data_IF_741535137193
#
_entry.id   IF_741535137193
#
_cell.length_a   1.000
_cell.length_b   1.000
_cell.length_c   1.000
_cell.angle_alpha   90.00
_cell.angle_beta   90.00
_cell.angle_gamma   90.00
#
_symmetry.space_group_name_H-M   'P 1'
#
loop_
_entity.id
_entity.type
_entity.pdbx_description
1 polymer ?
2 polymer ?
3 non-polymer ?
4 water ?
#
# COMPACT_ATOMS: atom_id res chain seq x y z
N UNK A 9 6.79 -5.30 -17.11
CA UNK A 9 8.22 -5.28 -17.34
C UNK A 9 8.65 -4.06 -18.16
N UNK A 10 7.72 -3.55 -18.99
CA UNK A 10 7.93 -2.27 -19.65
C UNK A 10 7.97 -1.12 -18.65
N UNK A 11 7.40 -1.31 -17.45
CA UNK A 11 7.45 -0.32 -16.39
C UNK A 11 8.65 -0.52 -15.46
N UNK A 12 9.61 -1.36 -15.87
CA UNK A 12 10.80 -1.62 -15.05
C UNK A 12 12.08 -1.43 -15.85
N UNK A 13 12.03 -0.67 -16.95
CA UNK A 13 13.24 -0.43 -17.73
C UNK A 13 14.17 0.56 -17.07
N UNK A 14 13.65 1.33 -16.11
CA UNK A 14 14.42 2.22 -15.26
C UNK A 14 14.29 1.73 -13.82
N UNK A 15 15.41 1.55 -13.15
CA UNK A 15 15.46 1.00 -11.81
C UNK A 15 16.02 2.07 -10.88
N UNK A 16 15.22 2.48 -9.90
CA UNK A 16 15.67 3.43 -8.88
C UNK A 16 16.40 2.68 -7.77
N UNK A 17 17.36 3.36 -7.14
CA UNK A 17 18.11 2.73 -6.06
C UNK A 17 18.44 3.75 -4.99
N UNK A 18 18.81 3.25 -3.80
CA UNK A 18 19.22 4.10 -2.69
C UNK A 18 18.13 5.10 -2.31
N UNK A 19 16.89 4.72 -2.52
CA UNK A 19 15.75 5.59 -2.23
C UNK A 19 15.55 5.58 -0.73
N UNK A 20 15.60 6.76 -0.12
CA UNK A 20 15.46 6.89 1.32
C UNK A 20 14.00 6.82 1.73
N UNK A 21 13.77 6.50 3.00
CA UNK A 21 12.41 6.57 3.53
C UNK A 21 12.00 8.02 3.75
N UNK A 22 12.96 8.89 4.07
CA UNK A 22 12.67 10.27 4.39
C UNK A 22 13.70 11.18 3.73
N UNK A 23 13.23 12.28 3.15
CA UNK A 23 14.09 13.33 2.62
C UNK A 23 13.89 14.60 3.45
N UNK A 24 14.99 15.12 3.97
CA UNK A 24 15.02 16.36 4.77
C UNK A 24 14.33 17.49 4.01
N UNK A 25 13.25 18.06 4.54
CA UNK A 25 12.67 19.23 3.88
C UNK A 25 13.70 20.36 3.89
N UNK A 26 13.69 21.16 2.83
CA UNK A 26 14.68 22.19 2.66
C UNK A 26 15.97 21.75 1.98
N UNK A 27 16.16 20.46 1.75
CA UNK A 27 17.36 19.95 1.10
C UNK A 27 17.08 19.51 -0.33
N UNK A 28 17.99 19.84 -1.24
CA UNK A 28 17.88 19.29 -2.58
C UNK A 28 17.90 17.76 -2.51
N UNK A 29 17.14 17.11 -3.38
CA UNK A 29 17.00 15.65 -3.35
C UNK A 29 17.75 15.06 -4.54
N UNK A 30 18.70 14.16 -4.26
CA UNK A 30 19.36 13.39 -5.31
C UNK A 30 18.60 12.09 -5.57
N UNK A 31 18.22 11.87 -6.81
CA UNK A 31 17.50 10.67 -7.22
C UNK A 31 18.47 9.78 -7.98
N UNK A 32 18.67 8.56 -7.51
CA UNK A 32 19.61 7.61 -8.12
C UNK A 32 18.87 6.54 -8.89
N UNK A 33 19.33 6.24 -10.11
CA UNK A 33 18.67 5.22 -10.90
C UNK A 33 19.64 4.60 -11.89
N UNK A 34 19.25 3.44 -12.44
CA UNK A 34 20.00 2.82 -13.52
C UNK A 34 19.06 2.39 -14.63
N UNK A 35 19.65 2.18 -15.80
CA UNK A 35 18.95 1.69 -16.98
C UNK A 35 19.19 0.19 -17.14
N UNK A 36 18.17 -0.51 -17.62
CA UNK A 36 18.38 -1.88 -18.08
C UNK A 36 19.18 -1.86 -19.37
N UNK A 37 19.75 -3.02 -19.71
CA UNK A 37 20.78 -3.07 -20.76
C UNK A 37 20.30 -2.47 -22.08
N UNK A 38 19.03 -2.62 -22.40
CA UNK A 38 18.50 -2.15 -23.68
C UNK A 38 18.12 -0.68 -23.68
N UNK A 39 17.72 -0.14 -22.53
CA UNK A 39 17.00 1.13 -22.51
C UNK A 39 17.90 2.30 -22.89
N UNK A 40 17.31 3.24 -23.63
CA UNK A 40 18.02 4.42 -24.11
C UNK A 40 17.24 5.68 -23.71
N UNK A 41 17.78 6.52 -22.83
CA UNK A 41 17.06 7.74 -22.43
C UNK A 41 17.06 8.79 -23.53
N UNK A 42 15.95 9.52 -23.65
CA UNK A 42 15.80 10.54 -24.67
C UNK A 42 15.62 11.89 -24.01
N UNK A 43 15.88 12.95 -24.80
CA UNK A 43 16.12 14.27 -24.25
C UNK A 43 14.93 14.80 -23.46
N UNK A 44 13.71 14.44 -23.85
CA UNK A 44 12.52 14.90 -23.15
C UNK A 44 11.91 13.81 -22.27
N UNK A 45 12.70 12.80 -21.91
CA UNK A 45 12.34 11.95 -20.77
C UNK A 45 12.47 12.77 -19.50
N UNK A 46 11.66 12.41 -18.50
CA UNK A 46 11.71 13.12 -17.24
C UNK A 46 11.41 12.16 -16.10
N UNK A 47 11.77 12.58 -14.90
CA UNK A 47 11.44 11.85 -13.69
C UNK A 47 10.57 12.77 -12.84
N UNK A 48 9.39 12.29 -12.49
CA UNK A 48 8.48 13.07 -11.68
C UNK A 48 8.48 12.60 -10.23
N UNK A 49 8.23 13.52 -9.35
CA UNK A 49 7.81 13.18 -8.00
C UNK A 49 6.29 13.14 -8.01
N UNK A 50 5.73 11.97 -7.71
CA UNK A 50 4.29 11.72 -7.72
C UNK A 50 3.83 11.36 -6.32
N UNK A 51 2.64 11.85 -5.96
CA UNK A 51 1.97 11.32 -4.77
C UNK A 51 1.56 9.88 -5.06
N UNK A 52 1.90 8.98 -4.13
CA UNK A 52 1.45 7.60 -4.24
C UNK A 52 -0.05 7.56 -4.48
N UNK A 53 -0.47 6.69 -5.39
CA UNK A 53 -1.87 6.60 -5.77
C UNK A 53 -2.24 7.48 -6.93
N UNK A 54 -1.26 8.14 -7.58
CA UNK A 54 -1.56 8.96 -8.75
C UNK A 54 -2.23 8.13 -9.84
N UNK A 55 -3.09 8.79 -10.62
CA UNK A 55 -3.87 8.09 -11.65
C UNK A 55 -3.40 8.36 -13.08
N UNK A 56 -2.80 9.50 -13.37
CA UNK A 56 -2.18 9.74 -14.67
C UNK A 56 -0.84 10.44 -14.46
N UNK A 57 0.02 10.38 -15.49
CA UNK A 57 1.31 11.06 -15.43
C UNK A 57 1.17 12.58 -15.40
N UNK A 58 -0.03 13.12 -15.65
CA UNK A 58 -0.25 14.54 -15.54
C UNK A 58 -0.10 15.05 -14.10
N UNK A 59 -0.21 14.16 -13.11
CA UNK A 59 -0.44 14.55 -11.72
C UNK A 59 0.86 14.76 -10.93
N UNK A 60 2.01 14.81 -11.60
CA UNK A 60 3.27 14.96 -10.89
C UNK A 60 3.27 16.21 -10.04
N UNK A 61 3.84 16.11 -8.84
CA UNK A 61 4.06 17.30 -8.02
C UNK A 61 5.15 18.18 -8.61
N UNK A 62 6.25 17.58 -9.05
CA UNK A 62 7.28 18.31 -9.76
C UNK A 62 8.04 17.30 -10.60
N UNK A 63 9.03 17.78 -11.34
CA UNK A 63 9.75 16.90 -12.25
C UNK A 63 11.12 17.48 -12.53
N UNK A 64 11.93 16.66 -13.18
CA UNK A 64 13.22 17.07 -13.72
C UNK A 64 13.43 16.34 -15.03
N UNK A 65 13.96 17.04 -16.02
CA UNK A 65 14.44 16.37 -17.21
C UNK A 65 15.49 15.35 -16.84
N UNK A 66 15.45 14.19 -17.49
CA UNK A 66 16.48 13.19 -17.24
C UNK A 66 17.85 13.79 -17.51
N UNK A 67 18.82 13.39 -16.70
CA UNK A 67 20.22 13.73 -16.95
C UNK A 67 20.71 12.92 -18.15
N UNK A 68 21.07 13.59 -19.22
CA UNK A 68 21.58 12.88 -20.39
C UNK A 68 22.97 12.33 -20.11
N UNK A 69 23.18 11.02 -20.30
CA UNK A 69 24.50 10.43 -20.02
C UNK A 69 25.50 10.83 -21.09
N UNK A 70 26.75 11.03 -20.68
CA UNK A 70 27.81 11.43 -21.61
C UNK A 70 28.48 10.25 -22.29
N UNK A 71 28.30 9.04 -21.74
CA UNK A 71 28.67 7.81 -22.45
C UNK A 71 27.93 6.68 -21.76
N UNK A 72 27.04 6.00 -22.49
CA UNK A 72 26.15 5.01 -21.89
C UNK A 72 26.56 3.58 -22.20
N UNK A 73 27.86 3.34 -22.36
CA UNK A 73 28.35 1.98 -22.53
C UNK A 73 29.33 1.58 -21.45
N UNK A 74 29.85 2.53 -20.67
CA UNK A 74 30.84 2.20 -19.65
C UNK A 74 30.21 1.37 -18.54
N UNK A 75 30.96 0.38 -18.05
CA UNK A 75 30.56 -0.35 -16.86
C UNK A 75 30.81 0.46 -15.60
N UNK A 76 31.76 1.40 -15.63
CA UNK A 76 32.04 2.31 -14.53
C UNK A 76 31.17 3.57 -14.60
N UNK A 77 30.05 3.52 -15.33
CA UNK A 77 29.19 4.69 -15.48
C UNK A 77 27.72 4.32 -15.64
N UNK A 78 27.28 3.23 -15.01
CA UNK A 78 25.87 2.87 -15.09
C UNK A 78 25.01 3.72 -14.17
N UNK A 79 25.54 4.12 -13.01
CA UNK A 79 24.78 4.95 -12.07
C UNK A 79 24.38 6.28 -12.70
N UNK A 80 23.11 6.61 -12.58
CA UNK A 80 22.59 7.90 -13.01
C UNK A 80 22.04 8.65 -11.81
N UNK A 81 22.05 9.98 -11.88
CA UNK A 81 21.44 10.82 -10.86
C UNK A 81 20.70 11.98 -11.52
N UNK A 82 19.63 12.43 -10.90
CA UNK A 82 19.04 13.72 -11.20
C UNK A 82 18.69 14.38 -9.87
N UNK A 83 18.79 15.72 -9.83
CA UNK A 83 18.61 16.47 -8.60
C UNK A 83 17.31 17.28 -8.64
N UNK A 84 16.50 17.17 -7.59
CA UNK A 84 15.28 17.97 -7.46
C UNK A 84 15.56 19.10 -6.47
N UNK A 85 15.26 20.32 -6.89
CA UNK A 85 15.53 21.46 -6.04
C UNK A 85 14.53 21.51 -4.90
N UNK A 86 15.03 21.86 -3.70
CA UNK A 86 14.22 21.82 -2.49
C UNK A 86 12.96 22.67 -2.62
N UNK A 87 13.07 23.80 -3.31
CA UNK A 87 11.94 24.71 -3.37
C UNK A 87 10.82 24.21 -4.28
N UNK A 88 10.98 23.08 -4.96
CA UNK A 88 9.90 22.46 -5.70
C UNK A 88 9.31 21.24 -4.98
N UNK A 89 9.86 20.88 -3.82
CA UNK A 89 9.49 19.63 -3.16
C UNK A 89 8.17 19.75 -2.40
N UNK A 90 7.47 18.64 -2.20
CA UNK A 90 6.31 18.65 -1.30
C UNK A 90 6.70 19.13 0.09
N UNK A 91 5.73 19.74 0.77
CA UNK A 91 5.94 20.21 2.14
C UNK A 91 4.87 19.67 3.10
N UNK A 92 4.12 18.65 2.69
CA UNK A 92 3.17 17.96 3.55
C UNK A 92 3.75 16.60 3.94
N UNK A 93 2.91 15.74 4.52
CA UNK A 93 3.35 14.46 5.07
C UNK A 93 2.94 13.27 4.20
N UNK A 94 2.55 13.52 2.96
CA UNK A 94 2.11 12.43 2.11
C UNK A 94 3.30 11.59 1.63
N UNK A 95 3.01 10.37 1.22
CA UNK A 95 4.01 9.51 0.59
C UNK A 95 4.11 9.85 -0.89
N UNK A 96 5.34 9.96 -1.37
CA UNK A 96 5.67 10.23 -2.75
C UNK A 96 6.59 9.13 -3.28
N UNK A 97 6.73 9.10 -4.61
CA UNK A 97 7.63 8.15 -5.27
C UNK A 97 8.17 8.83 -6.52
N UNK A 98 9.28 8.32 -7.04
CA UNK A 98 9.79 8.72 -8.34
C UNK A 98 9.15 7.87 -9.43
N UNK A 99 8.78 8.50 -10.53
CA UNK A 99 8.43 7.79 -11.76
C UNK A 99 9.17 8.38 -12.94
N UNK A 100 9.78 7.50 -13.73
CA UNK A 100 10.42 7.87 -14.99
C UNK A 100 9.38 7.78 -16.09
N UNK A 101 9.17 8.89 -16.81
CA UNK A 101 8.21 8.95 -17.91
C UNK A 101 8.97 9.33 -19.16
N UNK A 102 8.90 8.49 -20.20
CA UNK A 102 9.69 8.77 -21.39
C UNK A 102 8.96 9.76 -22.30
N UNK A 103 9.61 10.08 -23.43
CA UNK A 103 9.08 11.08 -24.35
C UNK A 103 7.65 10.77 -24.77
N UNK A 104 7.33 9.51 -25.02
CA UNK A 104 6.02 9.10 -25.46
C UNK A 104 5.01 9.02 -24.33
N UNK A 105 5.42 9.31 -23.09
CA UNK A 105 4.52 9.23 -21.96
C UNK A 105 4.45 7.88 -21.30
N UNK A 106 5.24 6.91 -21.73
CA UNK A 106 5.26 5.61 -21.07
C UNK A 106 6.05 5.73 -19.78
N UNK A 107 5.46 5.27 -18.68
CA UNK A 107 6.20 5.12 -17.43
C UNK A 107 7.19 3.98 -17.57
N UNK A 108 8.46 4.25 -17.31
CA UNK A 108 9.49 3.23 -17.45
C UNK A 108 10.02 2.73 -16.12
N UNK A 109 9.62 3.35 -15.02
CA UNK A 109 10.04 2.90 -13.71
C UNK A 109 9.32 3.70 -12.65
N UNK A 110 9.15 3.09 -11.49
CA UNK A 110 8.44 3.67 -10.36
C UNK A 110 9.19 3.26 -9.10
N UNK A 111 9.44 4.19 -8.20
CA UNK A 111 10.27 3.90 -7.05
C UNK A 111 9.41 3.46 -5.85
N UNK A 112 10.09 2.93 -4.84
CA UNK A 112 9.47 2.74 -3.53
C UNK A 112 9.20 4.13 -2.96
N UNK A 113 8.28 4.30 -2.03
CA UNK A 113 7.84 5.64 -1.64
C UNK A 113 8.63 6.20 -0.47
N UNK A 114 8.48 7.51 -0.30
CA UNK A 114 9.21 8.28 0.70
C UNK A 114 8.34 9.45 1.15
N UNK A 115 8.74 10.04 2.26
CA UNK A 115 8.10 11.25 2.75
C UNK A 115 9.17 12.31 2.95
N UNK A 116 8.72 13.54 3.04
CA UNK A 116 9.59 14.70 3.27
C UNK A 116 9.40 15.11 4.72
N UNK A 117 10.29 14.62 5.57
CA UNK A 117 10.28 15.01 6.98
C UNK A 117 11.69 14.97 7.58
N UNK B 8 -15.11 9.03 -5.58
CA UNK B 8 -15.17 7.63 -6.00
C UNK B 8 -16.27 6.86 -5.27
N UNK B 9 -17.46 7.47 -5.19
CA UNK B 9 -18.61 6.88 -4.51
C UNK B 9 -19.17 5.67 -5.25
N UNK B 10 -18.83 5.47 -6.52
CA UNK B 10 -19.28 4.29 -7.23
C UNK B 10 -18.63 3.00 -6.72
N UNK B 11 -17.45 3.08 -6.12
CA UNK B 11 -16.82 1.89 -5.55
C UNK B 11 -16.95 1.83 -4.04
N UNK B 12 -17.84 2.64 -3.46
CA UNK B 12 -18.14 2.64 -2.03
C UNK B 12 -19.64 2.51 -1.80
N UNK B 13 -20.33 1.81 -2.69
CA UNK B 13 -21.75 1.67 -2.52
C UNK B 13 -22.06 0.59 -1.52
N UNK B 14 -21.09 -0.28 -1.23
CA UNK B 14 -21.18 -1.26 -0.16
C UNK B 14 -20.01 -1.00 0.80
N UNK B 15 -20.31 -0.94 2.09
CA UNK B 15 -19.34 -0.63 3.11
C UNK B 15 -19.14 -1.88 3.97
N UNK B 16 -17.90 -2.24 4.20
CA UNK B 16 -17.57 -3.36 5.07
C UNK B 16 -17.39 -2.85 6.49
N UNK B 17 -18.02 -3.53 7.43
CA UNK B 17 -18.10 -3.08 8.81
C UNK B 17 -17.22 -3.95 9.68
N UNK B 18 -16.53 -3.31 10.63
CA UNK B 18 -15.86 -4.01 11.71
C UNK B 18 -14.89 -5.08 11.20
N UNK B 19 -14.20 -4.77 10.11
CA UNK B 19 -13.21 -5.72 9.61
C UNK B 19 -12.05 -5.75 10.57
N UNK B 20 -11.55 -6.95 10.87
CA UNK B 20 -10.44 -7.15 11.79
C UNK B 20 -9.12 -7.15 11.03
N UNK B 21 -8.03 -6.85 11.75
CA UNK B 21 -6.71 -6.93 11.15
C UNK B 21 -6.24 -8.37 11.01
N UNK B 22 -6.72 -9.25 11.88
CA UNK B 22 -6.30 -10.65 11.91
C UNK B 22 -7.50 -11.54 12.15
N UNK B 23 -7.64 -12.57 11.33
CA UNK B 23 -8.59 -13.64 11.60
C UNK B 23 -7.83 -14.90 11.96
N UNK B 24 -8.29 -15.61 12.99
CA UNK B 24 -7.59 -16.81 13.45
C UNK B 24 -7.47 -17.81 12.31
N UNK B 25 -6.29 -18.36 12.02
CA UNK B 25 -6.18 -19.39 10.98
C UNK B 25 -7.02 -20.60 11.35
N UNK B 26 -7.65 -21.23 10.36
CA UNK B 26 -8.47 -22.39 10.61
C UNK B 26 -9.87 -22.12 11.13
N UNK B 27 -10.24 -20.86 11.41
CA UNK B 27 -11.58 -20.54 11.84
C UNK B 27 -12.45 -19.97 10.74
N UNK B 28 -13.77 -20.05 10.92
CA UNK B 28 -14.68 -19.36 10.04
C UNK B 28 -14.59 -17.85 10.25
N UNK B 29 -14.94 -17.11 9.21
CA UNK B 29 -14.87 -15.66 9.19
C UNK B 29 -16.24 -15.13 8.79
N UNK B 30 -16.82 -14.29 9.62
CA UNK B 30 -18.02 -13.54 9.26
C UNK B 30 -17.61 -12.20 8.69
N UNK B 31 -18.18 -11.88 7.53
CA UNK B 31 -17.95 -10.62 6.87
C UNK B 31 -19.23 -9.80 6.98
N UNK B 32 -19.14 -8.62 7.59
CA UNK B 32 -20.29 -7.76 7.81
C UNK B 32 -20.22 -6.63 6.79
N UNK B 33 -21.32 -6.39 6.07
CA UNK B 33 -21.34 -5.30 5.12
C UNK B 33 -22.64 -4.53 5.23
N UNK B 34 -22.64 -3.30 4.73
CA UNK B 34 -23.82 -2.43 4.74
C UNK B 34 -24.02 -1.91 3.33
N UNK B 35 -25.22 -2.10 2.77
CA UNK B 35 -25.53 -1.44 1.52
C UNK B 35 -25.84 0.02 1.79
N UNK B 36 -25.32 0.91 0.94
CA UNK B 36 -25.73 2.30 1.06
C UNK B 36 -27.20 2.46 0.65
N UNK B 37 -27.71 3.65 0.91
CA UNK B 37 -29.13 3.95 0.85
C UNK B 37 -29.78 3.46 -0.45
N UNK B 38 -29.22 3.82 -1.59
CA UNK B 38 -29.89 3.63 -2.86
C UNK B 38 -29.33 2.46 -3.66
N UNK B 39 -28.46 1.67 -3.07
CA UNK B 39 -27.82 0.58 -3.80
C UNK B 39 -28.75 -0.62 -3.82
N UNK B 40 -28.96 -1.18 -5.01
CA UNK B 40 -29.83 -2.33 -5.19
C UNK B 40 -28.94 -3.59 -5.34
N UNK B 41 -28.86 -4.43 -4.33
CA UNK B 41 -28.14 -5.69 -4.50
C UNK B 41 -28.89 -6.65 -5.41
N UNK B 42 -28.14 -7.51 -6.10
CA UNK B 42 -28.71 -8.55 -6.94
C UNK B 42 -28.23 -9.90 -6.44
N UNK B 43 -28.98 -10.95 -6.81
CA UNK B 43 -28.83 -12.27 -6.20
C UNK B 43 -27.46 -12.88 -6.43
N UNK B 44 -26.85 -12.60 -7.59
CA UNK B 44 -25.55 -13.17 -7.92
C UNK B 44 -24.44 -12.15 -7.76
N UNK B 45 -24.70 -11.05 -7.04
CA UNK B 45 -23.59 -10.30 -6.46
C UNK B 45 -22.84 -11.21 -5.50
N UNK B 46 -21.58 -10.88 -5.23
CA UNK B 46 -20.80 -11.70 -4.33
C UNK B 46 -19.76 -10.89 -3.58
N UNK B 47 -19.35 -11.44 -2.45
CA UNK B 47 -18.22 -10.93 -1.72
C UNK B 47 -17.05 -11.88 -1.96
N UNK B 48 -15.97 -11.37 -2.51
CA UNK B 48 -14.75 -12.15 -2.69
C UNK B 48 -13.68 -11.76 -1.68
N UNK B 49 -12.82 -12.71 -1.38
CA UNK B 49 -11.60 -12.48 -0.63
C UNK B 49 -10.47 -12.41 -1.65
N UNK B 50 -9.81 -11.26 -1.71
CA UNK B 50 -8.77 -10.97 -2.69
C UNK B 50 -7.48 -10.68 -1.97
N UNK B 51 -6.39 -11.16 -2.54
CA UNK B 51 -5.09 -10.70 -2.12
C UNK B 51 -4.92 -9.25 -2.54
N UNK B 52 -4.47 -8.40 -1.61
CA UNK B 52 -4.25 -7.00 -1.94
C UNK B 52 -3.33 -6.89 -3.15
N UNK B 53 -3.69 -6.00 -4.07
CA UNK B 53 -2.91 -5.80 -5.27
C UNK B 53 -3.51 -6.45 -6.50
N UNK B 54 -4.66 -7.11 -6.36
CA UNK B 54 -5.31 -7.81 -7.45
C UNK B 54 -5.64 -6.87 -8.60
N UNK B 55 -5.56 -7.40 -9.82
CA UNK B 55 -5.86 -6.61 -11.02
C UNK B 55 -7.28 -6.78 -11.53
N UNK B 56 -7.83 -8.00 -11.58
CA UNK B 56 -9.22 -8.17 -11.98
C UNK B 56 -9.95 -9.05 -10.98
N UNK B 57 -11.30 -8.98 -11.03
CA UNK B 57 -12.09 -9.72 -10.05
C UNK B 57 -11.97 -11.23 -10.21
N UNK B 58 -11.30 -11.69 -11.26
CA UNK B 58 -11.19 -13.13 -11.43
C UNK B 58 -10.11 -13.74 -10.55
N UNK B 59 -9.28 -12.91 -9.90
CA UNK B 59 -8.24 -13.34 -8.97
C UNK B 59 -8.77 -13.67 -7.58
N UNK B 60 -10.09 -13.75 -7.36
CA UNK B 60 -10.58 -13.98 -6.00
C UNK B 60 -9.96 -15.23 -5.43
N UNK B 61 -9.67 -15.21 -4.13
CA UNK B 61 -9.19 -16.42 -3.47
C UNK B 61 -10.35 -17.37 -3.20
N UNK B 62 -11.41 -16.85 -2.59
CA UNK B 62 -12.67 -17.57 -2.48
C UNK B 62 -13.74 -16.50 -2.47
N UNK B 63 -15.00 -16.92 -2.41
CA UNK B 63 -16.09 -15.95 -2.43
C UNK B 63 -17.31 -16.56 -1.76
N UNK B 64 -18.29 -15.70 -1.47
CA UNK B 64 -19.64 -16.11 -1.11
C UNK B 64 -20.61 -15.24 -1.89
N UNK B 65 -21.68 -15.84 -2.37
CA UNK B 65 -22.78 -15.04 -2.89
C UNK B 65 -23.31 -14.12 -1.80
N UNK B 66 -23.81 -12.95 -2.23
CA UNK B 66 -24.33 -11.97 -1.30
C UNK B 66 -25.49 -12.56 -0.50
N UNK B 67 -25.55 -12.21 0.79
CA UNK B 67 -26.78 -12.37 1.57
C UNK B 67 -27.68 -11.16 1.31
N UNK B 68 -28.83 -11.41 0.80
CA UNK B 68 -29.79 -10.35 0.51
C UNK B 68 -30.70 -10.12 1.70
N UNK B 69 -31.11 -8.89 1.96
CA UNK B 69 -32.27 -8.71 2.84
C UNK B 69 -33.52 -9.19 2.11
N UNK B 70 -34.47 -9.73 2.87
CA UNK B 70 -35.70 -10.17 2.19
C UNK B 70 -36.55 -8.97 1.81
N UNK B 71 -36.35 -7.84 2.46
CA UNK B 71 -37.08 -6.61 2.18
C UNK B 71 -36.05 -5.66 1.56
N UNK B 72 -36.03 -5.61 0.23
CA UNK B 72 -35.02 -4.83 -0.49
C UNK B 72 -35.31 -3.34 -0.47
N UNK B 73 -36.52 -2.93 -0.11
CA UNK B 73 -36.83 -1.51 -0.05
C UNK B 73 -36.65 -0.91 1.34
N UNK B 74 -36.42 -1.72 2.36
CA UNK B 74 -36.32 -1.21 3.71
C UNK B 74 -34.93 -0.60 3.91
N UNK B 75 -34.88 0.70 4.20
CA UNK B 75 -33.61 1.37 4.38
C UNK B 75 -32.90 0.94 5.65
N UNK B 76 -33.60 0.32 6.59
CA UNK B 76 -33.00 -0.08 7.85
C UNK B 76 -32.52 -1.53 7.87
N UNK B 77 -32.81 -2.29 6.83
CA UNK B 77 -32.34 -3.66 6.71
C UNK B 77 -31.07 -3.77 5.87
N UNK B 78 -30.29 -2.69 5.76
CA UNK B 78 -29.18 -2.67 4.82
C UNK B 78 -27.92 -3.32 5.36
N UNK B 79 -27.90 -3.75 6.63
CA UNK B 79 -26.73 -4.39 7.20
C UNK B 79 -26.91 -5.90 7.15
N UNK B 80 -25.97 -6.56 6.51
CA UNK B 80 -26.03 -7.99 6.29
C UNK B 80 -24.67 -8.55 6.63
N UNK B 81 -24.54 -9.86 6.45
CA UNK B 81 -23.29 -10.55 6.68
C UNK B 81 -23.29 -11.81 5.84
N UNK B 82 -22.09 -12.32 5.59
CA UNK B 82 -21.90 -13.57 4.89
C UNK B 82 -20.81 -14.31 5.65
N UNK B 83 -20.84 -15.64 5.62
CA UNK B 83 -19.89 -16.42 6.42
C UNK B 83 -18.98 -17.25 5.53
N UNK B 84 -17.68 -17.02 5.64
CA UNK B 84 -16.68 -17.80 4.92
C UNK B 84 -16.25 -18.97 5.80
N UNK B 85 -16.40 -20.19 5.30
CA UNK B 85 -15.96 -21.36 6.06
C UNK B 85 -14.45 -21.56 5.93
N UNK B 86 -13.84 -21.97 7.05
CA UNK B 86 -12.40 -22.14 7.16
C UNK B 86 -11.83 -22.98 6.01
N UNK B 87 -12.54 -24.04 5.62
CA UNK B 87 -12.11 -24.93 4.53
C UNK B 87 -11.63 -24.15 3.31
N UNK B 88 -12.32 -23.06 2.98
CA UNK B 88 -12.02 -22.28 1.79
C UNK B 88 -11.01 -21.17 2.02
N UNK B 89 -10.53 -20.98 3.24
CA UNK B 89 -9.83 -19.74 3.51
C UNK B 89 -8.32 -19.91 3.37
N UNK B 90 -7.60 -18.81 3.14
CA UNK B 90 -6.12 -18.89 3.10
C UNK B 90 -5.53 -19.22 4.46
N UNK B 91 -4.32 -19.78 4.42
CA UNK B 91 -3.55 -19.99 5.64
C UNK B 91 -2.10 -19.60 5.44
N UNK B 92 -1.85 -18.59 4.61
CA UNK B 92 -0.53 -17.99 4.46
C UNK B 92 -0.52 -16.64 5.16
N UNK B 93 0.55 -15.88 5.00
CA UNK B 93 0.73 -14.60 5.66
C UNK B 93 0.41 -13.41 4.73
N UNK B 94 -0.25 -13.64 3.61
CA UNK B 94 -0.52 -12.56 2.67
C UNK B 94 -1.61 -11.62 3.22
N UNK B 95 -1.63 -10.40 2.68
CA UNK B 95 -2.69 -9.46 2.98
C UNK B 95 -3.86 -9.67 2.04
N UNK B 96 -5.06 -9.79 2.60
CA UNK B 96 -6.29 -9.98 1.87
C UNK B 96 -7.28 -8.85 2.20
N UNK B 97 -8.26 -8.68 1.33
CA UNK B 97 -9.36 -7.77 1.61
C UNK B 97 -10.67 -8.37 1.09
N UNK B 98 -11.78 -7.88 1.63
CA UNK B 98 -13.08 -8.18 1.07
C UNK B 98 -13.36 -7.19 -0.07
N UNK B 99 -13.89 -7.69 -1.18
CA UNK B 99 -14.39 -6.85 -2.25
C UNK B 99 -15.78 -7.32 -2.58
N UNK B 100 -16.70 -6.37 -2.70
CA UNK B 100 -18.05 -6.64 -3.16
C UNK B 100 -18.09 -6.45 -4.67
N UNK B 101 -18.52 -7.48 -5.40
CA UNK B 101 -18.59 -7.48 -6.85
C UNK B 101 -20.05 -7.68 -7.24
N UNK B 102 -20.56 -6.77 -8.04
CA UNK B 102 -21.94 -6.95 -8.44
C UNK B 102 -22.02 -7.84 -9.67
N UNK B 103 -23.24 -8.08 -10.15
CA UNK B 103 -23.45 -9.00 -11.25
C UNK B 103 -22.81 -8.51 -12.55
N UNK B 104 -22.61 -7.20 -12.70
CA UNK B 104 -21.89 -6.74 -13.89
C UNK B 104 -20.38 -6.79 -13.73
N UNK B 105 -19.88 -7.32 -12.62
CA UNK B 105 -18.44 -7.38 -12.40
C UNK B 105 -17.83 -6.11 -11.83
N UNK B 106 -18.65 -5.14 -11.40
CA UNK B 106 -18.11 -3.90 -10.85
C UNK B 106 -17.90 -4.07 -9.36
N UNK B 107 -16.71 -3.71 -8.90
CA UNK B 107 -16.40 -3.68 -7.48
C UNK B 107 -17.16 -2.52 -6.85
N UNK B 108 -18.06 -2.83 -5.92
CA UNK B 108 -18.89 -1.83 -5.28
C UNK B 108 -18.45 -1.51 -3.86
N UNK B 109 -17.44 -2.23 -3.35
CA UNK B 109 -16.85 -1.89 -2.07
C UNK B 109 -15.62 -2.72 -1.83
N UNK B 110 -14.72 -2.19 -1.01
CA UNK B 110 -13.47 -2.89 -0.71
C UNK B 110 -13.11 -2.58 0.72
N UNK B 111 -12.63 -3.59 1.43
CA UNK B 111 -12.32 -3.44 2.84
C UNK B 111 -10.86 -3.09 3.06
N UNK B 112 -10.55 -2.71 4.28
CA UNK B 112 -9.17 -2.62 4.72
C UNK B 112 -8.60 -4.03 4.73
N UNK B 113 -7.27 -4.19 4.72
CA UNK B 113 -6.70 -5.54 4.61
C UNK B 113 -6.60 -6.24 5.95
N UNK B 114 -6.43 -7.55 5.87
CA UNK B 114 -6.30 -8.38 7.06
C UNK B 114 -5.43 -9.58 6.71
N UNK B 115 -4.99 -10.29 7.74
CA UNK B 115 -4.22 -11.49 7.51
C UNK B 115 -4.81 -12.61 8.34
N UNK B 116 -4.51 -13.83 7.95
CA UNK B 116 -4.96 -15.01 8.68
C UNK B 116 -3.79 -15.43 9.54
N UNK B 117 -3.80 -14.95 10.78
CA UNK B 117 -2.65 -14.95 11.64
C UNK B 117 -3.15 -15.00 13.08
N UNK C 1 -1.70 3.24 -19.03
CA UNK C 1 -1.77 4.40 -18.14
C UNK C 1 -2.31 3.99 -16.80
N UNK C 2 -3.55 3.51 -16.78
CA UNK C 2 -4.09 2.89 -15.58
C UNK C 2 -3.31 1.64 -15.20
N UNK C 3 -2.60 1.03 -16.17
CA UNK C 3 -1.77 -0.13 -15.87
C UNK C 3 -0.48 0.30 -15.17
N UNK C 4 0.22 1.28 -15.76
CA UNK C 4 1.37 1.85 -15.05
C UNK C 4 0.93 2.43 -13.71
N UNK C 5 -0.23 3.10 -13.67
CA UNK C 5 -0.71 3.66 -12.41
C UNK C 5 -0.86 2.60 -11.35
N UNK C 6 -1.47 1.46 -11.71
CA UNK C 6 -1.67 0.39 -10.77
C UNK C 6 -0.34 -0.23 -10.36
N UNK C 7 0.52 -0.50 -11.35
CA UNK C 7 1.85 -1.02 -11.05
C UNK C 7 2.60 -0.12 -10.08
N UNK C 8 2.56 1.20 -10.29
CA UNK C 8 3.32 2.08 -9.43
C UNK C 8 2.79 2.04 -8.01
N UNK C 9 1.47 1.86 -7.85
CA UNK C 9 0.89 1.78 -6.52
C UNK C 9 1.23 0.45 -5.85
N UNK C 10 1.23 -0.64 -6.62
CA UNK C 10 1.67 -1.93 -6.11
C UNK C 10 3.09 -1.82 -5.58
N UNK C 11 3.97 -1.19 -6.37
CA UNK C 11 5.34 -0.93 -5.92
C UNK C 11 5.35 -0.19 -4.59
N UNK C 12 4.56 0.89 -4.48
CA UNK C 12 4.49 1.61 -3.21
C UNK C 12 3.97 0.70 -2.09
N UNK C 13 2.84 0.04 -2.33
CA UNK C 13 2.24 -0.78 -1.28
C UNK C 13 3.19 -1.88 -0.83
N UNK C 14 3.87 -2.53 -1.77
CA UNK C 14 4.75 -3.65 -1.41
C UNK C 14 5.86 -3.17 -0.48
N UNK C 15 6.40 -1.99 -0.73
CA UNK C 15 7.43 -1.49 0.18
C UNK C 15 6.84 -1.04 1.51
N UNK C 16 5.66 -0.44 1.54
CA UNK C 16 5.14 -0.04 2.84
C UNK C 16 4.77 -1.27 3.65
N UNK C 17 4.34 -2.33 2.98
CA UNK C 17 4.09 -3.61 3.60
C UNK C 17 5.37 -4.17 4.24
N UNK C 18 6.47 -4.14 3.50
CA UNK C 18 7.73 -4.62 4.04
C UNK C 18 8.13 -3.81 5.27
N UNK C 19 7.96 -2.49 5.20
CA UNK C 19 8.28 -1.65 6.35
C UNK C 19 7.43 -1.98 7.56
N UNK C 20 6.14 -2.28 7.35
CA UNK C 20 5.29 -2.68 8.47
C UNK C 20 5.78 -3.99 9.07
N UNK C 21 6.21 -4.93 8.21
CA UNK C 21 6.76 -6.20 8.68
C UNK C 21 8.02 -5.98 9.52
N UNK C 22 8.94 -5.16 9.01
CA UNK C 22 10.13 -4.82 9.79
C UNK C 22 9.75 -4.15 11.11
N UNK C 23 8.72 -3.29 11.07
CA UNK C 23 8.28 -2.60 12.28
C UNK C 23 7.68 -3.57 13.30
N UNK C 24 6.90 -4.56 12.84
CA UNK C 24 6.38 -5.55 13.77
C UNK C 24 7.49 -6.40 14.36
N UNK C 25 8.53 -6.72 13.57
CA UNK C 25 9.61 -7.53 14.12
C UNK C 25 10.38 -6.74 15.17
N UNK C 26 10.65 -5.45 14.92
CA UNK C 26 11.26 -4.65 15.96
C UNK C 26 10.35 -4.53 17.18
N UNK C 27 9.05 -4.31 16.95
CA UNK C 27 8.09 -4.32 18.06
C UNK C 27 8.24 -5.59 18.89
N UNK C 28 8.39 -6.73 18.22
CA UNK C 28 8.43 -7.98 18.96
C UNK C 28 9.76 -8.11 19.72
N UNK C 29 10.87 -7.63 19.15
CA UNK C 29 12.15 -7.65 19.85
C UNK C 29 12.16 -6.66 21.01
N UNK C 30 11.57 -5.47 20.83
CA UNK C 30 11.49 -4.53 21.94
C UNK C 30 10.73 -5.12 23.12
N UNK C 31 9.62 -5.80 22.85
CA UNK C 31 8.86 -6.42 23.94
C UNK C 31 9.65 -7.54 24.60
N UNK C 32 10.45 -8.27 23.82
CA UNK C 32 11.28 -9.30 24.43
C UNK C 32 12.31 -8.68 25.38
N UNK C 33 12.89 -7.54 25.01
CA UNK C 33 13.81 -6.85 25.91
C UNK C 33 13.08 -6.38 27.17
N UNK C 34 11.89 -5.79 27.01
CA UNK C 34 11.13 -5.32 28.17
C UNK C 34 10.85 -6.49 29.12
N UNK C 35 10.40 -7.61 28.56
CA UNK C 35 10.11 -8.78 29.39
C UNK C 35 11.36 -9.28 30.10
N UNK C 36 12.49 -9.28 29.41
CA UNK C 36 13.74 -9.66 30.08
C UNK C 36 14.04 -8.72 31.24
N UNK C 37 13.90 -7.41 31.02
CA UNK C 37 14.20 -6.45 32.09
C UNK C 37 13.19 -6.53 33.22
N UNK C 38 11.90 -6.68 32.89
CA UNK C 38 10.89 -6.77 33.94
C UNK C 38 11.10 -8.03 34.78
N UNK C 39 11.59 -9.11 34.17
CA UNK C 39 11.98 -10.29 34.96
C UNK C 39 13.05 -9.92 35.98
N UNK C 40 13.97 -9.04 35.61
CA UNK C 40 14.99 -8.64 36.58
C UNK C 40 14.40 -7.84 37.74
N UNK C 41 13.22 -7.28 37.56
CA UNK C 41 12.46 -6.70 38.68
C UNK C 41 11.31 -7.59 39.10
N UNK C 42 11.48 -8.90 39.09
CA UNK C 42 10.66 -9.82 39.88
C UNK C 42 11.52 -10.65 40.83
N UNK C 43 12.74 -11.01 40.41
CA UNK C 43 13.65 -11.76 41.26
C UNK C 43 14.47 -10.76 42.09
N UNK D 1 -10.25 -1.11 -18.27
CA UNK D 1 -10.01 0.33 -18.13
C UNK D 1 -10.59 0.83 -16.79
N UNK D 2 -11.40 -0.03 -16.15
CA UNK D 2 -11.99 0.32 -14.85
C UNK D 2 -10.92 0.62 -13.81
N UNK D 3 -11.20 1.63 -12.98
CA UNK D 3 -10.29 2.01 -11.92
C UNK D 3 -10.71 1.42 -10.57
N UNK D 4 -11.67 0.49 -10.54
CA UNK D 4 -12.08 -0.08 -9.25
C UNK D 4 -10.91 -0.77 -8.56
N UNK D 5 -10.10 -1.51 -9.31
CA UNK D 5 -8.96 -2.22 -8.73
C UNK D 5 -7.96 -1.26 -8.09
N UNK D 6 -7.74 -0.13 -8.74
CA UNK D 6 -6.86 0.88 -8.16
C UNK D 6 -7.46 1.43 -6.88
N UNK D 7 -8.77 1.70 -6.88
CA UNK D 7 -9.42 2.17 -5.67
C UNK D 7 -9.27 1.17 -4.53
N UNK D 8 -9.43 -0.12 -4.83
CA UNK D 8 -9.32 -1.15 -3.80
C UNK D 8 -7.93 -1.15 -3.19
N UNK D 9 -6.91 -0.95 -4.02
CA UNK D 9 -5.54 -0.97 -3.51
C UNK D 9 -5.24 0.29 -2.71
N UNK D 10 -5.83 1.43 -3.11
CA UNK D 10 -5.65 2.64 -2.31
C UNK D 10 -6.24 2.42 -0.93
N UNK D 11 -7.46 1.87 -0.87
CA UNK D 11 -8.07 1.56 0.42
C UNK D 11 -7.13 0.74 1.29
N UNK D 12 -6.44 -0.25 0.70
CA UNK D 12 -5.56 -1.12 1.46
C UNK D 12 -4.27 -0.41 1.86
N UNK D 13 -3.66 0.28 0.89
CA UNK D 13 -2.46 1.06 1.16
C UNK D 13 -2.71 2.11 2.24
N UNK D 14 -3.87 2.79 2.19
CA UNK D 14 -4.17 3.80 3.20
C UNK D 14 -4.17 3.20 4.59
N UNK D 15 -4.71 1.99 4.75
CA UNK D 15 -4.77 1.41 6.09
C UNK D 15 -3.43 0.86 6.53
N UNK D 16 -2.66 0.29 5.62
CA UNK D 16 -1.35 -0.24 6.00
C UNK D 16 -0.40 0.89 6.38
N UNK D 17 -0.44 2.01 5.66
CA UNK D 17 0.39 3.13 6.06
C UNK D 17 -0.04 3.69 7.42
N UNK D 18 -1.34 3.63 7.76
CA UNK D 18 -1.73 4.04 9.11
C UNK D 18 -1.23 3.05 10.16
N UNK D 19 -1.30 1.76 9.86
CA UNK D 19 -0.75 0.77 10.78
C UNK D 19 0.76 0.90 10.92
N UNK D 20 1.46 1.26 9.84
CA UNK D 20 2.90 1.47 9.95
C UNK D 20 3.21 2.62 10.91
N UNK D 21 2.52 3.75 10.74
CA UNK D 21 2.70 4.90 11.62
C UNK D 21 2.45 4.55 13.08
N UNK D 22 1.34 3.84 13.36
CA UNK D 22 1.03 3.43 14.72
C UNK D 22 2.08 2.45 15.27
N UNK D 23 2.51 1.50 14.46
CA UNK D 23 3.52 0.55 14.90
C UNK D 23 4.83 1.27 15.24
N UNK D 24 5.20 2.28 14.45
CA UNK D 24 6.42 3.04 14.77
C UNK D 24 6.23 3.90 16.02
N UNK D 25 5.05 4.48 16.20
CA UNK D 25 4.79 5.21 17.44
C UNK D 25 4.92 4.28 18.63
N UNK D 26 4.37 3.06 18.53
CA UNK D 26 4.46 2.15 19.67
C UNK D 26 5.90 1.75 19.92
N UNK D 27 6.66 1.47 18.87
CA UNK D 27 8.07 1.14 19.06
C UNK D 27 8.81 2.26 19.76
N UNK D 28 8.49 3.52 19.45
CA UNK D 28 9.14 4.62 20.15
C UNK D 28 8.82 4.61 21.63
N UNK D 29 7.56 4.28 21.98
CA UNK D 29 7.18 4.17 23.38
C UNK D 29 7.83 2.97 24.06
N UNK D 30 7.99 1.88 23.35
CA UNK D 30 8.68 0.73 23.92
C UNK D 30 10.14 1.05 24.19
N UNK D 31 10.80 1.80 23.30
CA UNK D 31 12.18 2.21 23.56
C UNK D 31 12.27 3.10 24.80
N UNK D 32 11.30 3.99 25.00
CA UNK D 32 11.34 4.83 26.20
C UNK D 32 11.19 3.99 27.46
N UNK D 33 10.28 3.02 27.43
CA UNK D 33 10.07 2.13 28.56
C UNK D 33 11.34 1.35 28.88
N UNK D 34 11.99 0.82 27.84
CA UNK D 34 13.28 0.14 28.00
C UNK D 34 14.30 1.07 28.67
N UNK D 35 14.41 2.30 28.17
CA UNK D 35 15.39 3.22 28.74
C UNK D 35 15.13 3.46 30.22
N UNK D 36 13.86 3.70 30.58
CA UNK D 36 13.49 3.80 32.00
C UNK D 36 13.91 2.57 32.77
N UNK D 37 13.60 1.39 32.24
CA UNK D 37 13.97 0.18 32.97
C UNK D 37 15.49 0.05 33.09
N UNK D 38 16.23 0.41 32.05
CA UNK D 38 17.67 0.26 32.11
C UNK D 38 18.30 1.27 33.08
N UNK D 39 17.74 2.49 33.15
CA UNK D 39 18.22 3.43 34.15
C UNK D 39 17.98 2.91 35.55
N UNK D 40 16.85 2.21 35.76
CA UNK D 40 16.52 1.69 37.09
C UNK D 40 17.40 0.49 37.45
N UNK D 41 17.73 -0.36 36.45
CA UNK D 41 18.42 -1.62 36.73
C UNK D 41 19.93 -1.58 36.51
N UNK D 42 20.44 -0.67 35.68
CA UNK D 42 21.84 -0.69 35.25
C UNK D 42 22.46 0.67 35.56
N UNK D 43 23.25 0.74 36.62
CA UNK D 43 23.84 2.02 37.04
C UNK D 43 25.37 1.98 36.98
#
# INVERSE_FOLDING_TARGET
TSAVLLDHCHFSQVIFNSVEKFYIPGGDVTCHYTFTQHFIPRRKDWIGIFRVGWKTTREYYTFMWVTLPIDLNNKSAKQQEVQFKAYYLPKDDEYYQFCYVDEDGVVRGASIPFQFR
TSAVLLDHCHFSQVIFNSVEKFYIPGGDVTCHYTFTQHFIPRRKDWIGIFRVGWKTTREYYTFMWVTLPIDLNNKSAKQQEVQFKAYYLPKDDEYYQFCYVDEDGVVRGASIPFQFR
ESVASHFALVTAYEDIKKRLKDSEKENSLLKKRIRFLEEKLIA
ESVASHFALVTAYEDIKKRLKDSEKENSLLKKRIRFLEEKLIA
#
